data_IF_557399433920
#
_entry.id   IF_557399433920
#
_cell.length_a   1.000
_cell.length_b   1.000
_cell.length_c   1.000
_cell.angle_alpha   90.00
_cell.angle_beta   90.00
_cell.angle_gamma   90.00
#
_symmetry.space_group_name_H-M   'P 1'
#
loop_
_entity.id
_entity.type
_entity.pdbx_description
1 polymer ?
#
# COMPACT_ATOMS: atom_id res chain seq x y z
N UNK A 1 23.80 -10.82 -1.12
CA UNK A 1 22.76 -9.76 -1.32
C UNK A 1 22.81 -9.06 -2.84
N UNK A 2 21.46 -9.85 -4.11
CA UNK A 2 21.24 -8.64 -5.23
C UNK A 2 20.02 -7.77 -4.97
N UNK A 3 20.09 -6.83 -4.77
CA UNK A 3 18.51 -5.56 -4.75
C UNK A 3 18.42 -4.90 -6.24
N UNK A 4 17.28 -5.19 -6.42
CA UNK A 4 16.98 -4.04 -7.43
C UNK A 4 16.24 -3.06 -6.72
N UNK A 5 16.74 -2.10 -7.20
CA UNK A 5 16.18 -0.64 -6.09
C UNK A 5 15.38 -0.25 -7.83
N UNK A 6 14.03 -0.49 -7.26
CA UNK A 6 12.94 -0.12 -8.76
C UNK A 6 12.99 1.58 -8.20
N UNK A 7 13.65 2.06 -8.99
CA UNK A 7 13.60 3.90 -8.46
C UNK A 7 12.23 4.54 -9.10
N UNK A 8 11.30 4.60 -8.55
CA UNK A 8 9.85 5.25 -9.55
C UNK A 8 9.63 6.64 -8.43
N UNK A 9 9.75 7.36 -9.28
CA UNK A 9 9.89 8.82 -9.25
C UNK A 9 10.14 9.75 -7.85
N UNK A 10 11.25 10.51 -8.05
CA UNK A 10 12.12 10.83 -6.81
C UNK A 10 11.11 12.50 -7.10
N UNK A 11 10.22 12.84 -6.22
CA UNK A 11 9.73 13.88 -6.66
C UNK A 11 10.62 14.93 -6.61
N UNK A 12 10.35 16.44 -7.44
CA UNK A 12 10.59 17.53 -7.47
C UNK A 12 11.73 18.31 -6.45
N UNK A 13 11.38 17.48 -4.89
CA UNK A 13 12.06 18.18 -4.21
C UNK A 13 13.22 16.72 -2.92
N UNK A 14 13.27 15.49 -4.12
CA UNK A 14 14.10 14.85 -3.62
C UNK A 14 13.66 14.23 -2.05
N UNK A 15 12.68 14.50 -1.48
CA UNK A 15 12.25 14.64 0.15
C UNK A 15 11.78 13.05 0.44
N UNK A 16 11.26 11.88 -0.93
CA UNK A 16 10.36 10.97 -0.75
C UNK A 16 11.17 9.60 -0.69
N UNK A 17 12.15 9.64 0.08
CA UNK A 17 13.29 8.68 -0.36
C UNK A 17 12.63 7.49 0.45
N UNK A 18 11.66 6.96 -0.29
CA UNK A 18 11.27 5.29 -0.07
C UNK A 18 11.04 4.66 -1.68
N UNK A 19 12.41 4.39 -1.81
CA UNK A 19 12.66 3.53 -2.93
C UNK A 19 11.92 2.62 -2.86
N UNK A 20 11.75 1.41 -3.81
CA UNK A 20 10.85 -0.03 -3.62
C UNK A 20 12.07 -0.88 -3.93
N UNK A 21 11.92 -1.69 -3.53
CA UNK A 21 12.99 -2.65 -3.33
C UNK A 21 12.37 -4.31 -4.00
N UNK A 22 13.29 -4.83 -4.43
CA UNK A 22 12.94 -6.34 -4.62
C UNK A 22 13.61 -7.64 -4.01
N UNK A 23 13.85 -8.27 -3.22
CA UNK A 23 15.18 -9.10 -2.90
C UNK A 23 15.02 -10.66 -2.72
N UNK A 24 15.56 -11.49 -2.82
CA UNK A 24 15.72 -13.10 -2.28
C UNK A 24 16.48 -12.78 -0.90
N UNK A 25 15.70 -13.79 -0.60
CA UNK A 25 15.99 -14.42 1.24
C UNK A 25 16.29 -15.72 0.69
N UNK A 26 17.33 -16.54 1.91
CA UNK A 26 17.48 -17.92 1.73
C UNK A 26 18.25 -18.94 0.87
N UNK A 27 18.68 -17.76 -0.87
CA UNK A 27 19.41 -18.49 -1.43
C UNK A 27 20.19 -17.37 -2.12
N UNK A 28 21.13 -17.20 -3.22
CA UNK A 28 22.20 -16.41 -3.41
C UNK A 28 21.81 -16.10 -4.86
N UNK A 29 21.09 -14.78 -5.41
CA UNK A 29 20.83 -14.44 -6.70
C UNK A 29 21.85 -14.49 -7.76
N UNK A 30 22.01 -15.30 -8.47
CA UNK A 30 22.91 -15.71 -9.89
C UNK A 30 23.11 -14.56 -10.98
N UNK A 31 21.59 -13.81 -11.09
CA UNK A 31 21.83 -13.08 -12.25
C UNK A 31 20.05 -12.18 -11.75
N UNK A 32 20.20 -10.88 -12.83
CA UNK A 32 18.96 -10.03 -12.37
C UNK A 32 18.78 -8.85 -13.29
N UNK A 33 17.42 -8.77 -13.86
CA UNK A 33 16.91 -7.53 -14.24
C UNK A 33 16.10 -6.57 -13.77
N UNK A 34 16.30 -5.11 -13.82
CA UNK A 34 15.56 -4.25 -13.53
C UNK A 34 14.59 -3.74 -14.63
N UNK A 35 14.68 -3.64 -15.60
CA UNK A 35 14.11 -3.81 -16.70
C UNK A 35 13.55 -4.66 -17.74
N UNK A 36 12.17 -4.39 -18.13
CA UNK A 36 11.26 -5.09 -18.24
C UNK A 36 11.51 -5.33 -20.33
N UNK A 37 11.36 -4.68 -20.81
CA UNK A 37 12.16 -4.74 -22.13
C UNK A 37 13.23 -5.67 -22.58
N UNK A 38 14.55 -5.24 -21.82
CA UNK A 38 15.58 -6.44 -21.69
C UNK A 38 14.89 -8.01 -21.23
N UNK A 39 14.36 -7.82 -20.30
CA UNK A 39 13.92 -9.47 -19.42
C UNK A 39 12.96 -9.77 -20.66
N UNK A 40 11.92 -8.95 -21.29
CA UNK A 40 10.78 -9.59 -22.18
C UNK A 40 11.88 -9.98 -23.16
N UNK A 41 12.57 -9.13 -23.91
CA UNK A 41 13.34 -8.93 -24.97
C UNK A 41 12.11 -8.74 -26.20
N UNK A 42 12.42 -7.83 -27.69
CA UNK A 42 11.85 -8.00 -28.94
C UNK A 42 11.55 -9.03 -29.70
N UNK A 43 9.80 -8.85 -29.97
CA UNK A 43 9.11 -9.84 -30.22
C UNK A 43 8.98 -11.24 -29.45
N UNK A 44 9.16 -11.24 -28.32
CA UNK A 44 8.64 -11.85 -27.40
C UNK A 44 7.73 -11.41 -26.50
N UNK A 45 6.83 -12.09 -25.73
CA UNK A 45 5.36 -11.72 -24.67
C UNK A 45 5.99 -12.17 -23.30
N UNK A 46 5.22 -12.15 -22.14
CA UNK A 46 4.86 -12.63 -21.06
C UNK A 46 5.18 -14.11 -20.68
N UNK A 47 4.54 -14.83 -21.84
CA UNK A 47 4.49 -16.40 -21.93
C UNK A 47 6.15 -17.04 -22.51
N UNK A 48 6.51 -16.19 -22.95
CA UNK A 48 8.06 -16.58 -23.45
C UNK A 48 8.98 -15.52 -23.46
N UNK A 49 9.38 -14.96 -22.08
CA UNK A 49 10.63 -14.16 -22.31
C UNK A 49 12.10 -14.51 -22.40
N UNK A 50 12.53 -13.67 -23.06
CA UNK A 50 14.33 -13.81 -23.79
C UNK A 50 14.77 -14.50 -22.62
N UNK A 51 15.06 -13.52 -21.13
CA UNK A 51 16.06 -14.24 -20.18
C UNK A 51 15.19 -15.39 -19.60
N UNK A 52 14.30 -15.54 -19.77
CA UNK A 52 13.89 -17.05 -19.60
C UNK A 52 14.55 -18.27 -20.40
N UNK A 53 14.20 -17.93 -21.78
CA UNK A 53 14.71 -18.88 -22.94
C UNK A 53 16.17 -18.80 -23.01
N UNK A 54 17.19 -18.34 -22.39
CA UNK A 54 18.48 -17.85 -22.24
C UNK A 54 18.58 -18.33 -20.89
N UNK A 55 17.78 -18.97 -20.10
CA UNK A 55 18.28 -19.28 -18.63
C UNK A 55 19.05 -18.36 -17.52
N UNK A 56 18.95 -16.59 -18.07
CA UNK A 56 20.14 -15.77 -17.50
C UNK A 56 19.41 -14.46 -17.45
N UNK A 57 19.76 -13.58 -16.51
CA UNK A 57 19.36 -12.30 -17.21
C UNK A 57 20.57 -11.74 -16.86
N UNK A 58 20.44 -10.30 -17.52
CA UNK A 58 21.36 -8.99 -18.24
C UNK A 58 22.41 -8.42 -17.20
N UNK A 59 21.52 -8.05 -16.04
CA UNK A 59 22.27 -7.27 -15.09
C UNK A 59 21.45 -5.75 -15.27
N UNK A 60 20.83 -6.00 -16.10
CA UNK A 60 19.95 -4.25 -16.96
C UNK A 60 19.09 -3.86 -15.77
N UNK A 61 19.36 -2.71 -15.75
CA UNK A 61 18.65 -1.58 -15.02
C UNK A 61 18.38 -0.31 -15.46
N UNK A 62 17.23 0.42 -15.94
CA UNK A 62 17.30 1.23 -17.02
C UNK A 62 16.00 2.07 -16.45
N UNK A 63 16.78 3.44 -15.94
CA UNK A 63 15.99 4.75 -15.88
C UNK A 63 15.55 5.48 -16.50
N UNK A 64 13.59 5.59 -16.49
CA UNK A 64 12.92 6.23 -16.95
C UNK A 64 11.77 5.14 -17.90
N UNK A 65 12.29 3.84 -17.82
CA UNK A 65 11.79 3.07 -18.62
C UNK A 65 11.09 2.26 -17.70
N UNK A 66 10.21 1.22 -18.66
CA UNK A 66 9.38 0.22 -17.85
C UNK A 66 9.87 -0.38 -16.65
N UNK A 67 10.15 -0.65 -15.52
CA UNK A 67 11.01 -0.73 -14.62
C UNK A 67 10.02 -2.82 -14.38
N UNK A 68 10.93 -3.55 -14.31
CA UNK A 68 10.33 -5.20 -13.52
C UNK A 68 11.38 -5.36 -12.47
N UNK A 69 10.88 -6.15 -11.69
CA UNK A 69 12.13 -6.92 -10.68
C UNK A 69 11.95 -8.33 -11.20
N UNK A 70 13.00 -9.05 -11.76
CA UNK A 70 13.30 -10.18 -12.04
C UNK A 70 14.72 -11.11 -11.55
N UNK A 71 14.39 -11.78 -10.52
CA UNK A 71 15.64 -12.34 -10.01
C UNK A 71 16.04 -13.73 -10.23
N UNK A 72 17.09 -14.51 -11.02
CA UNK A 72 17.59 -15.37 -10.93
C UNK A 72 18.44 -16.20 -9.92
N UNK A 73 17.60 -17.19 -9.64
CA UNK A 73 18.79 -17.90 -8.53
C UNK A 73 18.73 -19.66 -8.76
N UNK A 74 19.35 -20.45 -9.24
CA UNK A 74 19.76 -22.03 -9.20
C UNK A 74 20.07 -22.84 -8.00
N UNK A 75 19.17 -23.96 -7.89
CA UNK A 75 18.71 -24.22 -6.97
C UNK A 75 19.07 -26.22 -7.51
N UNK A 76 19.58 -27.09 -6.60
CA UNK A 76 20.40 -28.62 -6.86
C UNK A 76 19.17 -28.96 -6.17
N UNK A 77 18.39 -29.77 -6.05
CA UNK A 77 17.48 -30.46 -5.16
C UNK A 77 17.51 -32.35 -5.57
N UNK A 78 18.14 -32.66 -4.30
CA UNK A 78 18.11 -34.32 -3.98
C UNK A 78 16.43 -34.79 -4.27
N UNK A 79 16.32 -35.82 -4.96
CA UNK A 79 15.23 -36.50 -4.96
C UNK A 79 14.56 -36.60 -3.65
N UNK A 80 12.88 -36.17 -3.29
CA UNK A 80 12.49 -36.06 -2.08
C UNK A 80 12.80 -34.41 -1.45
N UNK A 81 13.72 -33.74 -2.43
CA UNK A 81 13.91 -32.77 -0.92
C UNK A 81 13.05 -31.35 -1.49
N UNK A 82 13.14 -30.61 -0.76
CA UNK A 82 12.64 -29.50 -0.59
C UNK A 82 12.96 -28.45 -0.32
N UNK A 83 12.92 -26.78 -0.56
CA UNK A 83 14.20 -25.55 -0.29
C UNK A 83 12.60 -24.61 -0.39
N UNK A 84 12.90 -23.94 0.53
CA UNK A 84 12.22 -22.85 0.74
C UNK A 84 12.59 -21.58 0.55
N UNK A 85 12.22 -20.47 -0.04
CA UNK A 85 12.81 -19.10 -0.63
C UNK A 85 11.86 -18.09 0.05
N UNK A 86 12.24 -16.76 -0.05
CA UNK A 86 11.36 -15.99 0.59
C UNK A 86 11.98 -14.67 -0.58
N UNK A 87 11.06 -14.41 -1.55
CA UNK A 87 11.04 -12.85 -2.02
C UNK A 87 9.92 -11.83 -1.55
N UNK A 88 11.07 -10.92 -1.40
CA UNK A 88 10.55 -9.65 -0.80
C UNK A 88 10.46 -8.21 -1.39
N UNK A 89 9.00 -7.83 -1.82
CA UNK A 89 8.67 -6.76 -2.77
C UNK A 89 8.79 -5.84 -1.02
N UNK A 90 9.53 -4.62 -1.42
CA UNK A 90 9.11 -3.64 -0.19
C UNK A 90 9.42 -2.12 -0.57
N UNK A 91 8.81 -1.17 0.27
CA UNK A 91 9.20 0.10 0.45
C UNK A 91 9.74 1.14 1.11
N UNK A 92 10.95 1.44 1.04
CA UNK A 92 11.67 1.57 2.47
C UNK A 92 13.01 2.44 1.82
N UNK A 93 13.65 3.27 2.44
CA UNK A 93 14.98 3.63 2.11
C UNK A 93 16.02 2.74 2.02
N UNK A 94 17.22 2.66 0.89
CA UNK A 94 17.91 1.58 -0.04
C UNK A 94 18.54 1.06 1.51
N UNK A 95 19.31 2.01 2.54
CA UNK A 95 20.36 1.58 3.56
C UNK A 95 18.78 0.44 4.84
N UNK A 96 18.35 0.63 4.23
CA UNK A 96 17.24 -0.31 5.53
C UNK A 96 16.90 -1.95 4.92
N UNK A 97 16.64 -1.56 3.35
CA UNK A 97 16.27 -2.50 2.85
C UNK A 97 16.92 -3.97 2.87
N UNK A 98 18.07 -3.49 2.85
CA UNK A 98 18.86 -5.00 3.00
C UNK A 98 18.93 -5.62 4.15
N UNK A 99 18.49 -4.83 5.35
CA UNK A 99 18.43 -5.12 7.27
C UNK A 99 16.89 -5.87 6.57
N UNK A 100 15.72 -5.67 6.18
CA UNK A 100 14.72 -6.41 5.88
C UNK A 100 15.56 -7.55 5.03
N UNK A 101 15.69 -7.49 4.26
CA UNK A 101 16.21 -8.65 3.60
C UNK A 101 16.94 -9.99 3.99
N UNK A 102 17.39 -9.33 5.04
CA UNK A 102 18.56 -10.60 5.84
C UNK A 102 17.42 -10.72 7.13
N UNK A 103 16.35 -10.14 7.49
CA UNK A 103 15.61 -10.35 8.32
C UNK A 103 14.50 -11.88 7.92
N UNK A 104 15.20 -12.17 6.79
CA UNK A 104 14.05 -13.34 6.50
C UNK A 104 14.96 -14.05 5.62
N UNK A 105 16.29 -14.38 6.26
CA UNK A 105 17.32 -15.60 5.67
C UNK A 105 17.04 -16.47 6.06
N UNK A 106 16.31 -16.62 7.46
CA UNK A 106 15.63 -17.90 8.00
C UNK A 106 13.92 -17.65 7.70
N UNK A 107 13.73 -18.78 6.32
CA UNK A 107 12.51 -18.33 6.01
C UNK A 107 11.74 -18.69 6.98
N UNK A 108 11.96 -19.35 8.04
CA UNK A 108 10.67 -19.70 8.97
C UNK A 108 10.19 -18.61 9.83
N UNK A 109 10.79 -17.26 9.62
CA UNK A 109 9.98 -16.44 10.12
C UNK A 109 8.69 -16.28 9.22
N UNK A 110 8.66 -16.15 8.08
CA UNK A 110 7.71 -16.00 7.01
C UNK A 110 6.27 -16.46 8.01
N UNK A 111 6.50 -18.28 7.99
CA UNK A 111 5.11 -18.81 8.82
C UNK A 111 4.94 -17.95 10.27
N UNK A 112 5.98 -17.84 10.63
CA UNK A 112 5.28 -16.90 12.31
C UNK A 112 4.91 -15.56 11.84
N UNK A 113 4.98 -14.49 10.97
CA UNK A 113 4.49 -13.43 10.39
C UNK A 113 3.46 -13.81 9.94
N UNK A 114 3.05 -14.55 8.85
CA UNK A 114 1.63 -15.24 8.60
C UNK A 114 0.69 -15.31 9.62
N UNK A 115 1.18 -16.29 10.51
CA UNK A 115 0.00 -16.26 11.99
C UNK A 115 -0.08 -15.19 12.59
N UNK A 116 0.93 -14.32 12.72
CA UNK A 116 0.84 -12.86 13.56
C UNK A 116 -0.41 -12.19 12.80
N UNK A 117 0.10 -12.27 11.28
CA UNK A 117 -1.05 -11.60 10.72
C UNK A 117 -2.62 -12.28 10.71
N UNK A 118 -2.47 -13.19 10.44
CA UNK A 118 -3.94 -13.81 10.97
C UNK A 118 -4.67 -13.54 12.01
N UNK A 119 -3.93 -13.49 13.22
CA UNK A 119 -4.51 -13.50 14.64
C UNK A 119 -4.57 -11.86 15.01
N UNK A 120 -3.94 -11.04 14.27
CA UNK A 120 -4.27 -9.44 14.30
C UNK A 120 -5.69 -9.40 13.67
N UNK A 121 -6.11 -10.00 12.02
CA UNK A 121 -7.02 -9.55 11.66
C UNK A 121 -8.26 -10.43 12.49
N UNK A 122 -7.69 -11.68 12.58
CA UNK A 122 -8.95 -12.49 13.52
C UNK A 122 -9.28 -11.90 14.84
N UNK A 123 -8.58 -11.31 15.58
CA UNK A 123 -8.97 -9.98 17.01
C UNK A 123 -9.59 -8.85 16.34
N UNK A 124 -9.73 -8.54 15.28
CA UNK A 124 -10.47 -7.09 14.66
C UNK A 124 -11.88 -7.82 14.18
N UNK A 125 -11.79 -8.51 13.36
CA UNK A 125 -12.97 -9.22 12.93
C UNK A 125 -13.79 -10.07 14.18
N UNK A 126 -13.52 -10.49 15.15
CA UNK A 126 -14.22 -11.27 15.89
C UNK A 126 -15.02 -10.29 16.87
N UNK A 127 -14.93 -8.82 16.78
CA UNK A 127 -15.45 -8.28 17.65
C UNK A 127 -17.27 -7.87 17.10
N UNK A 128 -17.03 -7.93 15.90
CA UNK A 128 -18.36 -7.91 15.01
C UNK A 128 -18.74 -9.41 14.11
N UNK A 129 -19.48 -10.09 14.77
CA UNK A 129 -19.43 -11.77 14.71
C UNK A 129 -20.80 -11.97 14.46
N UNK A 130 -21.35 -12.31 12.95
CA UNK A 130 -22.55 -13.35 13.40
C UNK A 130 -22.79 -14.45 12.99
N UNK A 131 -23.70 -15.41 13.40
CA UNK A 131 -23.90 -16.84 13.06
C UNK A 131 -25.09 -17.18 12.51
N UNK A 132 -25.35 -17.39 11.48
CA UNK A 132 -26.89 -17.56 11.05
C UNK A 132 -27.28 -18.78 10.19
N UNK A 133 -28.33 -19.36 10.04
CA UNK A 133 -28.22 -20.79 8.99
C UNK A 133 -27.46 -20.69 7.85
N UNK A 134 -27.06 -19.57 7.46
CA UNK A 134 -27.09 -19.31 5.85
C UNK A 134 -25.25 -19.50 6.05
N UNK A 135 -24.45 -20.23 5.73
CA UNK A 135 -22.73 -20.14 5.85
C UNK A 135 -22.60 -18.63 4.82
N UNK A 136 -23.32 -18.79 3.19
CA UNK A 136 -22.84 -17.31 2.37
C UNK A 136 -23.17 -16.26 3.09
N UNK A 137 -24.29 -16.09 4.22
CA UNK A 137 -24.55 -14.85 4.71
C UNK A 137 -23.26 -14.71 5.79
N UNK A 138 -23.48 -15.42 6.56
CA UNK A 138 -22.26 -15.51 7.87
C UNK A 138 -20.83 -14.88 7.20
N UNK A 139 -20.60 -16.02 6.02
CA UNK A 139 -19.24 -15.29 5.27
C UNK A 139 -19.16 -13.76 4.70
N UNK A 140 -20.38 -13.24 3.88
CA UNK A 140 -20.43 -12.10 3.78
C UNK A 140 -20.01 -11.10 4.99
N UNK A 141 -21.18 -11.36 5.97
CA UNK A 141 -20.69 -10.43 7.29
C UNK A 141 -19.24 -10.50 7.49
N UNK A 142 -19.18 -11.72 8.27
CA UNK A 142 -17.80 -11.65 8.95
C UNK A 142 -16.70 -11.80 8.26
N UNK A 143 -16.73 -11.68 7.13
CA UNK A 143 -15.28 -11.46 5.98
C UNK A 143 -15.10 -10.31 5.44
N UNK A 144 -16.07 -10.05 4.73
CA UNK A 144 -16.15 -9.62 3.10
C UNK A 144 -16.72 -8.40 3.25
N UNK A 145 -17.45 -8.09 4.64
CA UNK A 145 -17.88 -6.41 4.21
C UNK A 145 -16.92 -5.83 5.28
N UNK A 146 -16.72 -6.73 6.01
CA UNK A 146 -15.64 -6.11 7.12
C UNK A 146 -14.11 -5.46 6.37
N UNK A 147 -13.67 -6.54 5.25
CA UNK A 147 -12.24 -6.41 4.23
C UNK A 147 -12.85 -5.25 3.73
N UNK A 148 -13.93 -4.83 2.97
CA UNK A 148 -13.83 -4.09 2.31
C UNK A 148 -14.23 -2.78 3.07
N UNK A 149 -14.80 -2.65 4.25
CA UNK A 149 -14.68 -1.49 4.80
C UNK A 149 -13.37 -1.11 5.61
N UNK A 150 -12.68 -1.98 5.60
CA UNK A 150 -11.38 -1.88 5.59
C UNK A 150 -10.40 -0.73 5.04
N UNK A 151 -10.51 -1.49 3.66
CA UNK A 151 -9.88 -1.01 2.58
C UNK A 151 -10.50 0.35 2.21
N UNK A 152 -11.50 0.71 2.02
CA UNK A 152 -11.98 2.09 2.12
C UNK A 152 -11.76 2.69 2.85
N UNK A 153 -11.52 2.89 4.38
CA UNK A 153 -11.29 3.26 5.38
C UNK A 153 -9.73 3.89 5.43
N UNK A 154 -9.00 2.37 5.36
CA UNK A 154 -7.33 2.93 4.82
C UNK A 154 -6.86 3.17 3.66
N UNK A 155 -7.51 3.57 2.80
CA UNK A 155 -6.79 3.70 1.13
C UNK A 155 -7.91 4.70 0.81
N UNK A 156 -8.78 5.23 1.48
CA UNK A 156 -9.86 6.83 0.96
C UNK A 156 -10.04 6.21 -0.45
N UNK A 157 -10.61 5.28 -1.11
CA UNK A 157 -11.07 5.04 -2.45
C UNK A 157 -10.21 5.24 -3.14
N UNK A 158 -8.36 4.79 -2.80
CA UNK A 158 -7.13 5.45 -3.47
C UNK A 158 -7.24 3.76 -4.09
N UNK A 159 -8.02 2.80 -3.90
CA UNK A 159 -7.52 1.29 -4.28
C UNK A 159 -8.26 1.67 -6.12
N UNK A 160 -8.17 2.18 -6.85
CA UNK A 160 -8.28 2.75 -8.35
C UNK A 160 -7.18 3.52 -8.88
N UNK A 161 -5.96 3.19 -9.12
CA UNK A 161 -5.57 4.10 -10.24
C UNK A 161 -5.83 4.67 -11.09
N UNK A 162 -6.69 3.75 -12.08
CA UNK A 162 -7.65 5.12 -12.88
C UNK A 162 -8.09 6.48 -12.31
N UNK A 163 -9.29 6.09 -11.36
CA UNK A 163 -10.18 7.10 -10.74
C UNK A 163 -9.38 8.14 -9.41
N UNK A 164 -8.81 7.28 -8.82
CA UNK A 164 -7.76 7.93 -7.60
C UNK A 164 -6.46 8.61 -7.87
N UNK A 165 -6.01 7.77 -8.98
CA UNK A 165 -4.70 8.33 -9.65
C UNK A 165 -3.83 9.10 -7.90
N UNK A 166 -2.97 8.22 -7.35
CA UNK A 166 -2.45 9.08 -6.19
C UNK A 166 -2.28 10.41 -5.63
N UNK A 167 -3.63 10.36 -5.28
CA UNK A 167 -4.15 11.36 -4.46
C UNK A 167 -3.29 11.22 -3.12
N UNK A 168 -3.09 12.75 -2.80
CA UNK A 168 -2.30 12.82 -1.37
C UNK A 168 -3.00 12.80 -0.10
N UNK A 169 -4.04 12.13 -0.23
CA UNK A 169 -4.74 12.63 1.36
C UNK A 169 -6.21 12.04 0.83
N UNK A 170 -7.30 12.23 2.13
CA UNK A 170 -8.56 11.98 2.27
C UNK A 170 -9.60 12.78 1.50
N UNK A 171 -10.30 12.56 0.80
CA UNK A 171 -11.94 13.04 0.63
C UNK A 171 -12.82 13.03 1.72
N UNK A 172 -12.89 14.17 2.77
CA UNK A 172 -13.51 14.26 3.76
C UNK A 172 -14.79 13.79 3.93
N UNK A 173 -15.92 13.85 3.16
CA UNK A 173 -17.10 12.83 3.31
C UNK A 173 -16.91 11.92 3.35
N UNK A 174 -15.80 11.03 2.01
CA UNK A 174 -15.78 10.02 1.87
C UNK A 174 -15.57 8.80 3.10
N UNK A 175 -14.74 9.97 4.00
CA UNK A 175 -13.60 9.56 4.68
C UNK A 175 -14.75 9.36 5.94
N UNK A 176 -14.89 9.98 6.21
CA UNK A 176 -16.10 9.89 7.33
C UNK A 176 -17.26 9.62 7.06
N UNK A 177 -17.86 8.93 5.81
CA UNK A 177 -18.69 7.35 5.84
C UNK A 177 -18.47 6.63 6.08
N UNK A 178 -16.64 6.39 5.17
CA UNK A 178 -15.77 4.81 5.92
C UNK A 178 -15.54 4.52 7.50
N UNK A 179 -15.68 5.91 8.01
CA UNK A 179 -15.44 5.16 9.39
C UNK A 179 -16.69 4.55 10.10
N UNK A 180 -17.77 4.80 9.46
CA UNK A 180 -18.95 4.14 9.99
C UNK A 180 -18.97 2.63 9.85
N UNK A 181 -18.31 2.14 8.75
CA UNK A 181 -17.74 0.90 8.54
C UNK A 181 -16.88 0.25 9.00
N UNK A 182 -16.41 0.75 9.79
CA UNK A 182 -14.92 0.15 10.75
C UNK A 182 -14.85 0.40 12.66
N UNK A 183 -16.25 1.49 12.86
CA UNK A 183 -16.19 0.93 14.63
C UNK A 183 -16.62 0.06 15.18
N UNK A 184 -16.88 -0.88 14.63
CA UNK A 184 -17.94 -2.34 15.31
C UNK A 184 -16.36 -3.31 15.22
N UNK A 185 -15.44 -3.12 14.49
CA UNK A 185 -14.42 -3.89 14.02
C UNK A 185 -12.93 -3.08 14.96
N UNK A 186 -12.50 -2.24 14.68
CA UNK A 186 -11.33 -1.85 15.03
C UNK A 186 -11.77 0.15 15.87
N UNK A 187 -12.49 0.01 16.92
CA UNK A 187 -13.01 1.78 17.48
C UNK A 187 -12.21 2.65 17.79
N UNK A 188 -11.09 2.09 18.04
CA UNK A 188 -9.80 2.68 18.20
C UNK A 188 -9.26 3.74 17.04
N UNK A 189 -9.01 2.72 15.88
CA UNK A 189 -8.57 3.59 14.55
C UNK A 189 -9.73 4.13 13.96
N UNK A 190 -11.43 4.35 14.65
CA UNK A 190 -12.14 5.17 14.05
C UNK A 190 -11.89 6.15 14.44
N UNK A 191 -11.76 5.96 15.79
CA UNK A 191 -11.86 7.56 16.89
C UNK A 191 -10.74 8.19 16.40
N UNK A 192 -9.21 7.76 16.36
CA UNK A 192 -8.05 8.59 15.59
C UNK A 192 -8.59 9.44 14.36
N UNK A 193 -9.43 8.20 13.29
CA UNK A 193 -9.30 8.54 12.18
C UNK A 193 -10.53 10.08 12.31
N UNK A 194 -11.59 9.88 13.21
CA UNK A 194 -12.72 11.08 13.05
C UNK A 194 -11.75 11.98 13.65
N UNK A 195 -10.79 11.86 14.61
CA UNK A 195 -10.51 13.04 15.03
C UNK A 195 -9.20 13.68 14.57
N UNK A 196 -8.80 12.86 13.65
CA UNK A 196 -7.91 13.31 11.81
C UNK A 196 -8.91 14.47 11.35
N UNK A 197 -9.83 13.80 10.64
CA UNK A 197 -10.55 14.35 10.19
C UNK A 197 -11.40 15.72 10.95
N UNK A 198 -11.91 16.02 12.21
CA UNK A 198 -11.89 17.00 12.76
C UNK A 198 -10.87 17.50 12.45
N UNK A 199 -9.74 17.74 13.05
CA UNK A 199 -8.59 18.73 12.59
C UNK A 199 -8.27 19.57 11.17
N UNK A 200 -9.03 18.59 10.30
CA UNK A 200 -9.13 19.94 8.80
C UNK A 200 -10.62 20.81 9.17
N UNK A 201 -11.15 20.80 9.92
CA UNK A 201 -12.73 21.38 10.07
C UNK A 201 -11.97 22.50 10.23
N UNK A 202 -12.91 23.79 9.48
CA UNK A 202 -11.79 24.87 9.41
C UNK A 202 -12.90 26.00 10.38
N UNK A 203 -12.62 27.20 10.83
CA UNK A 203 -13.39 27.70 11.95
C UNK A 203 -15.04 28.41 11.45
N UNK A 204 -15.07 28.24 10.15
CA UNK A 204 -16.66 28.37 10.02
C UNK A 204 -17.64 27.35 9.88
N UNK A 205 -16.51 25.97 10.46
CA UNK A 205 -17.23 24.34 10.54
C UNK A 205 -17.05 23.93 9.43
N UNK A 206 -16.74 24.04 7.76
CA UNK A 206 -16.38 23.68 6.65
C UNK A 206 -15.35 22.49 6.75
N UNK A 207 -15.92 21.54 6.45
CA UNK A 207 -14.83 20.41 5.50
C UNK A 207 -13.41 20.79 4.31
N UNK A 208 -12.41 20.43 4.85
CA UNK A 208 -11.49 20.54 3.73
C UNK A 208 -11.92 19.67 2.45
N UNK A 209 -12.27 19.70 1.59
CA UNK A 209 -12.44 18.62 0.30
C UNK A 209 -11.83 17.60 0.17
N UNK A 210 -10.30 17.85 0.52
CA UNK A 210 -9.36 16.89 0.76
C UNK A 210 -8.21 17.00 1.79
N UNK A 211 -8.18 15.97 2.47
CA UNK A 211 -7.62 16.53 3.80
C UNK A 211 -6.09 15.35 3.57
N UNK A 212 -5.11 16.47 3.20
CA UNK A 212 -4.12 15.33 3.23
C UNK A 212 -3.30 14.71 4.27
N UNK A 213 -2.48 13.50 3.97
CA UNK A 213 -2.38 12.57 4.83
C UNK A 213 -1.05 13.49 5.77
N UNK A 214 -0.35 14.22 5.48
CA UNK A 214 0.33 15.49 6.47
C UNK A 214 -0.07 16.50 6.95
N UNK A 215 -1.74 16.12 7.17
CA UNK A 215 -2.42 17.62 7.51
C UNK A 215 -1.75 18.02 8.70
N UNK A 216 -1.70 16.86 9.76
CA UNK A 216 -1.11 17.63 11.41
C UNK A 216 -0.03 17.88 11.55
N UNK A 217 1.08 17.83 10.25
CA UNK A 217 2.60 18.73 9.90
C UNK A 217 2.30 20.04 9.57
N UNK A 218 1.04 20.40 8.94
CA UNK A 218 0.34 21.46 8.40
C UNK A 218 -0.53 22.40 9.26
N UNK A 219 -0.99 21.65 10.99
CA UNK A 219 -1.64 22.41 11.44
C UNK A 219 -1.33 23.90 11.96
N UNK A 220 -2.40 24.73 11.88
CA UNK A 220 -2.23 25.70 12.23
C UNK A 220 -2.47 26.59 9.88
N UNK A 221 -2.60 25.81 9.04
CA UNK A 221 -3.43 26.81 8.06
C UNK A 221 -4.55 27.11 7.79
N UNK A 222 -5.54 27.75 8.52
CA UNK A 222 -6.85 28.96 8.62
C UNK A 222 -6.68 28.62 7.26
N UNK A 223 -7.98 27.60 6.50
CA UNK A 223 -8.06 27.19 5.02
C UNK A 223 -9.60 28.85 4.90
N UNK A 224 -9.98 29.34 4.24
CA UNK A 224 -10.87 30.03 3.58
C UNK A 224 -10.93 29.61 2.04
N UNK A 225 -12.19 29.62 1.72
CA UNK A 225 -11.81 29.82 0.33
C UNK A 225 -11.33 30.28 -0.70
N UNK A 226 -11.03 31.41 0.13
CA UNK A 226 -10.25 33.02 -0.52
C UNK A 226 -8.96 32.97 -0.10
N UNK A 227 -8.58 31.81 0.64
CA UNK A 227 -7.09 31.69 0.87
C UNK A 227 -5.81 30.77 -0.23
N UNK A 228 -5.33 31.52 -0.74
CA UNK A 228 -4.26 30.74 -2.09
C UNK A 228 -4.13 28.93 -1.39
N UNK A 229 -3.52 29.26 0.08
CA UNK A 229 -2.90 28.21 0.89
C UNK A 229 -4.53 27.35 0.87
N UNK A 230 -5.21 27.54 1.42
CA UNK A 230 -6.61 26.51 1.06
C UNK A 230 -6.62 25.82 -0.59
N UNK A 231 -6.74 26.85 -1.53
CA UNK A 231 -6.83 26.38 -2.59
C UNK A 231 -5.16 25.02 -2.88
N UNK A 232 -4.61 25.83 -3.24
CA UNK A 232 -2.99 25.11 -2.96
C UNK A 232 -3.08 23.63 -2.40
N UNK A 233 -4.00 23.82 -0.81
CA UNK A 233 -3.88 22.57 -0.20
C UNK A 233 -4.90 21.17 -0.89
N UNK A 234 -6.21 21.63 -1.07
CA UNK A 234 -7.20 20.64 -1.61
C UNK A 234 -7.56 20.96 -3.17
N UNK A 235 -6.62 21.74 -3.64
CA UNK A 235 -7.03 21.72 -5.41
C UNK A 235 -8.76 22.35 -5.77
N UNK A 236 -9.40 22.87 -5.03
CA UNK A 236 -10.57 23.03 -4.63
C UNK A 236 -10.67 24.79 -4.30
N UNK A 237 -11.55 25.55 -4.82
CA UNK A 237 -11.53 27.05 -4.61
C UNK A 237 -12.91 27.23 -3.91
N UNK A 238 -13.75 26.54 -3.29
CA UNK A 238 -14.86 26.28 -2.60
C UNK A 238 -15.32 24.82 -1.80
N UNK A 239 -15.30 25.21 -0.13
CA UNK A 239 -16.14 24.16 0.70
C UNK A 239 -17.54 23.46 -0.44
N UNK A 240 -17.16 22.13 0.20
CA UNK A 240 -18.85 21.02 -0.47
C UNK A 240 -19.73 21.88 1.17
N UNK A 241 -20.97 22.40 0.48
CA UNK A 241 -21.45 22.29 1.58
C UNK A 241 -22.34 21.60 2.85
N UNK A 242 -21.83 19.78 2.25
CA UNK A 242 -22.27 18.82 3.08
C UNK A 242 -21.22 18.05 3.74
N UNK A 243 -20.14 18.31 3.78
CA UNK A 243 -18.66 17.58 3.70
C UNK A 243 -19.19 17.33 5.06
N UNK A 244 -19.11 18.59 5.97
CA UNK A 244 -18.73 18.68 7.46
C UNK A 244 -20.49 18.25 8.16
N UNK A 245 -21.47 17.89 7.37
CA UNK A 245 -22.38 17.34 8.06
C UNK A 245 -22.46 15.83 8.22
N UNK A 246 -21.86 15.20 7.56
CA UNK A 246 -21.33 13.31 7.60
C UNK A 246 -20.57 12.78 8.74
N UNK A 247 -20.32 14.34 9.42
CA UNK A 247 -19.60 13.65 10.75
C UNK A 247 -20.70 13.30 11.96
N UNK A 248 -22.32 13.43 12.17
CA UNK A 248 -22.91 13.34 12.70
C UNK A 248 -23.61 11.97 12.54
N UNK A 249 -23.66 11.14 11.84
CA UNK A 249 -25.11 10.34 11.72
C UNK A 249 -24.38 9.27 13.08
#
# INVERSE_FOLDING_TARGET
>A
YQQINLNWYKGPDGSNGKERFFGLAGQPVTSYNGDKEAFIGMYHDYGNPVAVERGECDGVCNYNENSCGALHTALELAPGETKTMAFILGRHKESVADEIIASYEDVSVCDKEIEELKNYWHAKLDNFKINTPSPAFNSMVNTWNAYQCFLTFTWSRAASFIYCGERNGYGYRDTVQDIQGVIHTDPEAALDKIRFMLSAQVDNGGGLPLVRFDHDERAGHEGTPDDPDYVKETGHPAYRADDALWLFP
#
